data_IF_223598094479
#
_entry.id   IF_223598094479
#
_cell.length_a   1.000
_cell.length_b   1.000
_cell.length_c   1.000
_cell.angle_alpha   90.00
_cell.angle_beta   90.00
_cell.angle_gamma   90.00
#
_symmetry.space_group_name_H-M   'P 1'
#
loop_
_entity.id
_entity.type
_entity.pdbx_description
1 polymer ?
#
# COMPACT_ATOMS: atom_id res chain seq x y z
N UNK A 1 -23.83 -64.42 -45.12
CA UNK A 1 -23.55 -63.11 -44.59
C UNK A 1 -23.76 -61.95 -43.89
N UNK A 2 -23.25 -62.31 -42.37
CA UNK A 2 -23.85 -61.16 -41.81
C UNK A 2 -22.67 -61.21 -40.33
N UNK A 3 -21.52 -60.51 -40.62
CA UNK A 3 -20.59 -60.60 -39.55
C UNK A 3 -19.81 -59.04 -40.13
N UNK A 4 -19.55 -58.22 -39.20
CA UNK A 4 -18.77 -57.00 -39.02
C UNK A 4 -19.49 -55.70 -39.32
N UNK A 5 -20.18 -55.30 -37.93
CA UNK A 5 -20.63 -53.85 -37.47
C UNK A 5 -20.42 -53.80 -36.04
N UNK A 6 -19.35 -54.38 -35.54
CA UNK A 6 -19.98 -54.05 -34.06
C UNK A 6 -17.91 -53.77 -33.62
N UNK A 7 -16.75 -53.41 -34.20
CA UNK A 7 -15.63 -53.39 -33.58
C UNK A 7 -15.25 -51.56 -33.75
N UNK A 8 -15.95 -50.90 -34.49
CA UNK A 8 -15.59 -49.30 -34.20
C UNK A 8 -16.00 -48.71 -33.08
N UNK A 9 -17.69 -48.94 -32.54
CA UNK A 9 -18.32 -48.06 -31.59
C UNK A 9 -17.59 -48.20 -29.95
N UNK A 10 -16.83 -49.40 -29.71
CA UNK A 10 -15.99 -49.53 -28.68
C UNK A 10 -14.85 -49.11 -28.37
N UNK A 11 -13.79 -48.20 -29.38
CA UNK A 11 -12.81 -47.54 -29.35
C UNK A 11 -13.54 -46.00 -29.07
N UNK A 12 -14.10 -45.67 -29.94
CA UNK A 12 -14.44 -44.25 -28.99
C UNK A 12 -15.10 -44.07 -28.17
N UNK A 13 -15.19 -44.65 -27.45
CA UNK A 13 -15.85 -44.71 -25.83
C UNK A 13 -14.78 -44.26 -25.14
N UNK A 14 -13.41 -45.00 -24.97
CA UNK A 14 -12.50 -45.34 -24.11
C UNK A 14 -11.88 -44.11 -23.84
N UNK A 15 -11.85 -43.17 -25.79
CA UNK A 15 -11.01 -41.70 -25.62
C UNK A 15 -11.63 -40.88 -24.98
N UNK A 16 -13.05 -40.98 -24.46
CA UNK A 16 -13.64 -39.81 -24.08
C UNK A 16 -13.52 -39.67 -22.75
N UNK A 17 -12.61 -40.59 -21.66
CA UNK A 17 -12.70 -40.42 -20.53
C UNK A 17 -11.24 -40.28 -19.86
N UNK A 18 -10.20 -39.94 -21.05
CA UNK A 18 -8.98 -38.86 -20.12
C UNK A 18 -8.84 -37.42 -20.63
N UNK A 19 -10.24 -36.55 -20.24
CA UNK A 19 -11.12 -35.96 -19.85
C UNK A 19 -10.27 -35.51 -18.14
N UNK A 20 -9.48 -35.03 -17.86
CA UNK A 20 -8.51 -34.14 -16.99
C UNK A 20 -9.17 -33.34 -15.44
N UNK A 21 -8.59 -34.60 -15.05
CA UNK A 21 -8.51 -34.05 -13.61
C UNK A 21 -7.06 -33.92 -13.59
N UNK A 22 -7.28 -32.24 -14.25
CA UNK A 22 -5.98 -32.21 -13.56
C UNK A 22 -6.38 -31.29 -12.32
N UNK A 23 -6.19 -31.43 -10.71
CA UNK A 23 -6.49 -30.74 -9.52
C UNK A 23 -5.15 -30.31 -9.41
N UNK A 24 -5.78 -28.49 -9.54
CA UNK A 24 -4.86 -27.99 -9.13
C UNK A 24 -4.24 -28.18 -7.80
N UNK A 25 -3.58 -29.07 -7.63
CA UNK A 25 -2.63 -29.47 -6.23
C UNK A 25 -2.16 -28.18 -5.84
N UNK A 26 -2.66 -27.44 -5.09
CA UNK A 26 -2.28 -26.21 -4.32
C UNK A 26 -0.70 -26.64 -3.74
N UNK A 27 0.27 -25.78 -3.68
CA UNK A 27 1.81 -26.35 -3.76
C UNK A 27 1.45 -26.58 -1.71
N UNK A 28 1.95 -27.68 -1.01
CA UNK A 28 1.90 -27.57 0.14
C UNK A 28 3.14 -27.04 0.72
N UNK A 29 2.41 -25.82 1.77
CA UNK A 29 3.17 -24.83 2.32
C UNK A 29 3.53 -25.50 3.62
N UNK A 30 4.53 -25.57 4.35
CA UNK A 30 4.67 -25.66 5.57
C UNK A 30 4.17 -24.96 6.56
N UNK A 31 3.38 -25.15 7.71
CA UNK A 31 2.99 -24.41 8.88
C UNK A 31 3.50 -23.45 9.42
N UNK A 32 4.68 -23.04 8.97
CA UNK A 32 5.19 -21.54 9.66
C UNK A 32 5.71 -20.73 8.40
N UNK A 33 5.37 -20.81 7.29
CA UNK A 33 5.95 -20.28 6.13
C UNK A 33 4.27 -19.80 5.35
N UNK A 34 4.91 -19.23 4.10
CA UNK A 34 4.00 -18.84 3.40
C UNK A 34 4.86 -19.22 1.98
N UNK A 35 3.89 -19.12 1.16
CA UNK A 35 4.26 -19.35 -0.95
C UNK A 35 3.56 -18.30 -1.16
N UNK A 36 3.88 -17.16 -2.02
CA UNK A 36 3.43 -16.26 -2.84
C UNK A 36 4.05 -16.99 -4.50
N UNK A 37 2.92 -17.20 -5.20
CA UNK A 37 3.08 -17.00 -6.70
C UNK A 37 2.64 -16.56 -7.75
N UNK A 38 3.35 -16.03 -8.40
CA UNK A 38 2.81 -14.94 -9.86
C UNK A 38 2.96 -15.71 -11.09
N UNK A 39 2.24 -14.88 -11.83
CA UNK A 39 2.29 -15.70 -12.64
C UNK A 39 1.53 -14.08 -13.84
N UNK A 40 2.68 -13.51 -14.78
CA UNK A 40 2.05 -12.47 -15.73
C UNK A 40 2.16 -12.99 -16.77
N UNK A 41 0.98 -12.55 -17.64
CA UNK A 41 1.12 -13.45 -18.86
C UNK A 41 1.96 -12.33 -20.44
N UNK A 42 1.69 -11.15 -20.18
CA UNK A 42 2.21 -9.72 -21.18
C UNK A 42 3.33 -9.01 -20.53
N UNK A 43 4.31 -9.73 -19.48
CA UNK A 43 5.14 -8.80 -19.21
C UNK A 43 6.23 -9.75 -20.05
N UNK A 44 7.66 -8.93 -19.79
CA UNK A 44 8.98 -9.35 -20.54
C UNK A 44 9.85 -10.05 -19.33
N UNK A 45 10.61 -11.01 -19.58
CA UNK A 45 11.63 -11.56 -18.59
C UNK A 45 12.31 -10.20 -18.16
N UNK A 46 13.17 -10.02 -17.51
CA UNK A 46 14.13 -9.51 -16.31
C UNK A 46 13.03 -8.47 -15.65
N UNK A 47 11.96 -8.10 -15.60
CA UNK A 47 11.04 -7.30 -14.64
C UNK A 47 11.41 -7.85 -13.41
N UNK A 48 11.65 -6.77 -12.17
CA UNK A 48 12.08 -7.31 -11.07
C UNK A 48 10.59 -6.42 -10.16
N UNK A 49 10.16 -7.90 -9.54
CA UNK A 49 8.96 -7.53 -8.46
C UNK A 49 9.80 -7.71 -7.24
N UNK A 50 9.50 -6.77 -6.01
CA UNK A 50 9.54 -6.38 -4.93
C UNK A 50 8.74 -6.91 -3.61
N UNK A 51 8.21 -7.87 -2.80
CA UNK A 51 8.06 -7.87 -1.77
C UNK A 51 8.46 -6.64 -0.66
N UNK A 52 7.33 -5.94 0.22
CA UNK A 52 7.40 -5.10 1.03
C UNK A 52 6.76 -4.80 2.09
N UNK A 53 7.18 -4.55 3.47
CA UNK A 53 6.49 -4.46 4.52
C UNK A 53 6.20 -2.94 4.78
N UNK A 54 5.08 -2.29 5.22
CA UNK A 54 4.93 -1.08 5.54
C UNK A 54 5.36 -0.81 7.24
N UNK A 55 6.06 0.03 7.64
CA UNK A 55 6.40 -0.50 9.21
C UNK A 55 6.50 1.57 9.01
N UNK A 56 5.42 1.93 9.42
CA UNK A 56 5.13 3.53 9.91
C UNK A 56 5.37 4.17 8.59
N UNK A 57 5.17 4.18 7.50
CA UNK A 57 5.28 5.03 6.25
C UNK A 57 6.65 4.75 5.53
N UNK A 58 7.77 3.93 6.12
CA UNK A 58 8.71 3.21 5.29
C UNK A 58 8.28 1.69 4.88
N UNK A 59 8.47 1.90 3.61
CA UNK A 59 8.64 0.79 3.08
C UNK A 59 9.73 -0.18 2.66
N UNK A 60 9.90 -1.20 3.86
CA UNK A 60 11.02 -2.30 3.75
C UNK A 60 11.37 -2.86 2.85
N UNK A 61 12.36 -2.95 1.82
CA UNK A 61 12.28 -4.14 1.26
C UNK A 61 12.34 -5.67 1.70
N UNK A 62 11.70 -6.37 1.58
CA UNK A 62 11.79 -8.05 2.25
C UNK A 62 12.24 -8.69 1.36
N UNK A 63 11.96 -9.25 -0.14
CA UNK A 63 12.63 -10.00 -0.85
C UNK A 63 12.80 -9.36 -2.27
N UNK A 64 13.25 -9.89 -3.39
CA UNK A 64 12.68 -9.52 -4.98
C UNK A 64 12.96 -10.97 -5.37
N UNK A 65 12.54 -10.80 -6.61
CA UNK A 65 12.23 -12.07 -7.63
C UNK A 65 12.41 -11.34 -9.21
N UNK A 66 12.89 -11.66 -10.00
CA UNK A 66 12.83 -11.48 -11.56
C UNK A 66 12.23 -12.30 -12.30
N UNK A 67 11.28 -11.81 -13.00
CA UNK A 67 10.19 -12.69 -14.02
C UNK A 67 11.15 -13.13 -14.94
N UNK A 68 10.71 -14.66 -15.16
CA UNK A 68 11.36 -15.98 -15.42
C UNK A 68 10.30 -16.93 -16.52
N UNK A 69 9.50 -16.34 -17.61
CA UNK A 69 8.48 -16.71 -18.41
C UNK A 69 7.67 -16.60 -17.99
N UNK A 70 8.06 -15.10 -17.24
CA UNK A 70 6.36 -14.39 -16.49
C UNK A 70 5.90 -15.02 -15.22
N UNK A 71 6.78 -15.41 -14.83
CA UNK A 71 6.25 -16.29 -13.09
C UNK A 71 7.27 -15.50 -12.25
N UNK A 72 7.34 -15.76 -10.65
CA UNK A 72 7.61 -14.96 -9.83
C UNK A 72 7.32 -15.67 -8.53
N UNK A 73 8.37 -16.00 -7.68
CA UNK A 73 7.81 -16.46 -6.04
C UNK A 73 8.40 -15.92 -5.35
N UNK A 74 7.75 -15.58 -3.98
CA UNK A 74 8.10 -15.31 -2.73
C UNK A 74 7.83 -16.35 -1.61
N UNK A 75 9.31 -16.84 -0.47
CA UNK A 75 8.65 -17.52 0.22
C UNK A 75 9.62 -17.58 1.02
N UNK A 76 8.98 -17.74 2.58
CA UNK A 76 9.76 -17.37 3.78
C UNK A 76 8.79 -17.35 4.88
N UNK A 77 9.45 -17.36 6.07
CA UNK A 77 8.57 -17.87 7.56
C UNK A 77 8.03 -16.94 7.81
N UNK A 78 6.21 -17.08 8.50
CA UNK A 78 5.89 -15.95 8.77
C UNK A 78 5.35 -16.81 10.24
N UNK A 79 5.03 -15.87 11.79
CA UNK A 79 4.43 -16.54 12.68
C UNK A 79 3.26 -15.87 12.74
N UNK A 80 2.55 -14.75 11.96
CA UNK A 80 1.47 -14.18 12.55
C UNK A 80 0.38 -13.81 10.84
N UNK A 81 -0.76 -13.54 10.73
CA UNK A 81 -1.27 -13.13 9.28
C UNK A 81 -0.93 -11.56 9.63
N UNK A 82 -0.26 -11.16 8.25
CA UNK A 82 0.24 -9.80 7.62
C UNK A 82 -0.39 -9.09 6.61
N UNK A 83 -0.24 -8.06 6.31
CA UNK A 83 -0.28 -7.18 5.04
C UNK A 83 1.28 -7.17 4.50
N UNK A 84 1.40 -7.89 3.23
CA UNK A 84 2.17 -7.45 2.16
C UNK A 84 2.38 -6.38 0.91
N UNK A 85 2.99 -5.42 0.43
CA UNK A 85 3.18 -4.73 -0.83
C UNK A 85 3.85 -5.71 -1.90
N UNK A 86 2.95 -5.69 -2.97
CA UNK A 86 3.79 -5.62 -4.16
C UNK A 86 4.17 -4.59 -5.20
N UNK A 87 5.61 -4.38 -5.38
CA UNK A 87 5.50 -3.32 -6.50
C UNK A 87 6.68 -3.90 -7.30
N UNK A 88 6.80 -3.07 -7.96
CA UNK A 88 8.01 -2.99 -9.09
C UNK A 88 8.68 -1.53 -9.58
N UNK A 89 9.79 -1.17 -9.51
CA UNK A 89 10.34 0.30 -10.16
C UNK A 89 10.79 -0.03 -11.78
N UNK A 90 10.44 -1.17 -12.13
CA UNK A 90 10.20 -1.42 -13.79
C UNK A 90 9.38 -0.16 -14.45
N UNK A 91 10.23 0.49 -15.36
CA UNK A 91 9.68 1.67 -16.50
C UNK A 91 7.78 1.12 -16.75
N UNK A 92 6.80 1.98 -16.56
CA UNK A 92 5.49 1.27 -16.87
C UNK A 92 4.98 1.27 -16.08
N UNK A 93 5.76 0.27 -14.72
CA UNK A 93 4.60 0.18 -13.48
C UNK A 93 4.21 1.82 -12.43
N UNK A 94 2.98 1.87 -12.27
CA UNK A 94 2.58 2.79 -11.64
C UNK A 94 2.90 2.88 -9.83
N UNK A 95 3.47 3.84 -9.60
CA UNK A 95 4.42 4.24 -8.29
C UNK A 95 3.32 3.52 -7.52
N UNK A 96 2.70 3.00 -6.91
CA UNK A 96 2.13 2.30 -5.96
C UNK A 96 1.81 0.87 -5.67
N UNK A 97 1.56 0.25 -5.10
CA UNK A 97 1.57 -1.19 -4.38
C UNK A 97 0.38 -2.17 -4.87
N UNK A 98 0.02 -3.30 -4.62
CA UNK A 98 -0.63 -3.98 -4.41
C UNK A 98 -0.66 -4.84 -2.97
N UNK A 99 -1.65 -4.89 -2.29
CA UNK A 99 -1.58 -5.23 -1.23
C UNK A 99 -1.84 -6.79 -1.02
N UNK A 100 -0.71 -7.54 -0.97
CA UNK A 100 -1.02 -9.32 -0.51
C UNK A 100 -1.26 -9.36 0.76
N UNK A 101 -1.74 -10.27 1.75
CA UNK A 101 -1.68 -10.73 2.97
C UNK A 101 -1.30 -12.18 2.97
N UNK A 102 -0.52 -12.34 3.62
CA UNK A 102 0.30 -13.51 3.83
C UNK A 102 -0.34 -14.51 5.48
N UNK A 103 -0.19 -15.39 5.59
CA UNK A 103 -0.37 -16.32 6.78
C UNK A 103 0.54 -17.81 6.86
N UNK A 104 0.81 -17.81 8.58
CA UNK A 104 1.35 -19.39 8.12
C UNK A 104 0.93 -20.33 7.63
N UNK A 105 1.46 -21.38 6.86
CA UNK A 105 0.37 -22.62 6.06
C UNK A 105 0.33 -22.00 4.86
N UNK A 106 0.21 -20.96 4.30
CA UNK A 106 -0.90 -20.29 3.20
C UNK A 106 0.22 -20.17 1.68
N UNK A 107 -0.75 -20.92 0.90
CA UNK A 107 -0.47 -20.56 -0.67
C UNK A 107 -1.44 -19.55 -0.91
N UNK A 108 -0.62 -18.73 -1.55
CA UNK A 108 -1.34 -17.51 -2.62
C UNK A 108 -0.85 -17.34 -4.02
N UNK A 109 -2.03 -17.50 -4.85
CA UNK A 109 -1.37 -17.16 -5.82
C UNK A 109 -1.98 -16.01 -6.68
N UNK A 110 -1.07 -15.27 -7.48
CA UNK A 110 -1.59 -14.14 -8.06
C UNK A 110 -1.32 -14.19 -9.43
N UNK A 111 -2.38 -13.53 -10.31
CA UNK A 111 -2.31 -13.77 -11.50
C UNK A 111 -2.43 -12.27 -12.24
N UNK A 112 -1.88 -11.97 -13.46
CA UNK A 112 -1.79 -10.49 -13.84
C UNK A 112 -1.60 -10.80 -15.17
N UNK A 113 -1.94 -9.40 -16.31
CA UNK A 113 -1.75 -9.38 -17.62
C UNK A 113 -0.83 -8.23 -18.01
N UNK A 114 -1.27 -7.20 -17.45
CA UNK A 114 0.27 -6.26 -17.11
C UNK A 114 0.36 -5.59 -16.45
N UNK A 115 1.23 -4.40 -16.55
CA UNK A 115 1.84 -3.82 -15.42
C UNK A 115 0.77 -2.67 -14.65
N UNK A 116 -0.28 -3.29 -14.60
CA UNK A 116 -1.37 -2.46 -13.82
C UNK A 116 -1.67 -3.10 -12.33
N UNK A 117 -0.70 -3.17 -11.41
CA UNK A 117 -0.85 -3.70 -9.98
C UNK A 117 -2.08 -4.28 -9.48
N UNK A 118 -3.03 -3.19 -9.47
CA UNK A 118 -4.45 -3.22 -8.65
C UNK A 118 -5.57 -3.97 -9.72
N UNK A 119 -4.81 -4.61 -11.06
CA UNK A 119 -6.09 -5.42 -11.50
C UNK A 119 -5.24 -6.76 -11.63
N UNK A 120 -4.43 -7.09 -10.94
CA UNK A 120 -4.07 -8.71 -11.01
C UNK A 120 -5.14 -9.69 -9.68
N UNK A 121 -5.23 -10.53 -10.31
CA UNK A 121 -6.02 -11.37 -9.37
C UNK A 121 -5.24 -12.16 -8.26
N UNK A 122 -5.37 -12.11 -6.94
CA UNK A 122 -4.82 -12.81 -5.85
C UNK A 122 -5.89 -13.30 -5.03
N UNK A 123 -5.54 -14.86 -5.42
CA UNK A 123 -6.43 -16.05 -4.47
C UNK A 123 -5.86 -16.51 -3.39
N UNK A 124 -6.63 -16.62 -2.01
CA UNK A 124 -5.80 -17.19 -0.63
C UNK A 124 -6.74 -17.67 0.08
N UNK A 125 -7.02 -18.40 0.89
CA UNK A 125 -7.94 -18.88 1.58
C UNK A 125 -7.61 -18.23 2.59
N UNK A 126 -6.88 -16.75 2.86
CA UNK A 126 -6.82 -15.86 4.33
C UNK A 126 -7.79 -14.64 3.96
N UNK A 127 -8.78 -14.79 4.79
CA UNK A 127 -10.14 -14.01 4.89
C UNK A 127 -9.72 -12.22 4.66
N UNK A 128 -8.55 -12.12 5.36
CA UNK A 128 -8.36 -10.62 4.99
C UNK A 128 -8.01 -10.55 3.30
N UNK A 129 -7.62 -11.46 2.71
CA UNK A 129 -7.13 -11.24 0.98
C UNK A 129 -8.54 -11.22 0.62
N UNK A 130 -9.59 -11.56 1.32
CA UNK A 130 -10.40 -11.93 0.34
C UNK A 130 -11.72 -10.30 0.47
N UNK A 131 -11.70 -10.01 2.23
CA UNK A 131 -11.84 -9.10 1.79
C UNK A 131 -11.06 -7.67 0.90
N UNK A 132 -10.14 -7.72 0.82
CA UNK A 132 -8.82 -6.83 -0.12
C UNK A 132 -9.36 -6.97 -1.25
N UNK A 133 -9.72 -8.05 -1.67
CA UNK A 133 -10.13 -8.13 -3.25
C UNK A 133 -12.01 -7.58 -3.75
N UNK A 134 -12.75 -7.73 -2.48
CA UNK A 134 -13.90 -6.74 -2.56
C UNK A 134 -13.77 -5.49 -2.18
N UNK A 135 -12.95 -4.82 -1.61
CA UNK A 135 -12.40 -3.41 -1.54
C UNK A 135 -12.01 -3.17 -3.31
N UNK A 136 -10.86 -3.51 -3.85
CA UNK A 136 -10.77 -3.42 -5.00
C UNK A 136 -11.82 -3.62 -6.40
N UNK A 137 -12.66 -5.10 -6.40
CA UNK A 137 -13.53 -4.73 -7.15
C UNK A 137 -14.59 -3.95 -7.14
N UNK A 138 -15.31 -3.06 -6.11
CA UNK A 138 -16.26 -2.39 -5.80
C UNK A 138 -15.86 -1.27 -6.93
N UNK A 139 -14.07 -0.64 -7.03
CA UNK A 139 -14.47 0.08 -8.49
C UNK A 139 -13.23 0.11 -9.09
N UNK A 140 -13.34 -1.39 -9.50
CA UNK A 140 -12.12 -2.28 -10.76
C UNK A 140 -11.87 -0.81 -11.78
N UNK A 141 -12.79 -0.80 -12.56
CA UNK A 141 -12.84 0.00 -13.70
C UNK A 141 -12.24 1.72 -13.63
N UNK A 142 -12.33 2.13 -12.12
CA UNK A 142 -11.95 3.32 -11.69
C UNK A 142 -9.72 3.03 -10.96
N UNK A 143 -10.11 2.14 -10.63
CA UNK A 143 -9.00 1.59 -10.31
C UNK A 143 -7.83 1.25 -11.36
N UNK A 144 -8.25 0.75 -12.43
CA UNK A 144 -7.90 0.30 -14.03
C UNK A 144 -7.16 1.87 -14.71
N UNK A 145 -8.09 2.75 -14.30
CA UNK A 145 -7.91 4.28 -15.17
C UNK A 145 -6.62 4.86 -14.26
N UNK A 146 -6.54 4.84 -13.32
CA UNK A 146 -6.05 5.54 -11.81
C UNK A 146 -4.36 4.76 -12.29
N UNK A 147 -4.30 3.17 -12.44
CA UNK A 147 -2.75 2.72 -12.65
C UNK A 147 -2.26 3.41 -13.87
N UNK A 148 -2.83 3.63 -14.73
CA UNK A 148 -2.30 3.92 -16.20
C UNK A 148 -1.95 5.35 -16.15
N UNK A 149 -2.71 6.33 -15.86
CA UNK A 149 -2.24 7.53 -14.66
C UNK A 149 -1.09 7.78 -14.15
N UNK A 150 -1.30 6.69 -13.02
CA UNK A 150 0.05 6.73 -11.88
C UNK A 150 1.29 6.30 -12.69
N UNK A 151 1.20 5.48 -13.37
CA UNK A 151 2.14 4.79 -14.44
C UNK A 151 3.15 5.93 -15.12
N UNK A 152 2.36 6.66 -15.78
CA UNK A 152 2.48 7.69 -16.68
C UNK A 152 3.50 8.88 -15.84
N UNK A 153 2.80 9.24 -14.35
CA UNK A 153 2.94 9.95 -13.42
C UNK A 153 4.50 9.78 -13.30
N UNK A 154 4.70 8.30 -12.59
CA UNK A 154 6.23 7.81 -12.41
C UNK A 154 7.17 7.81 -12.89
N UNK A 155 6.66 7.42 -14.28
CA UNK A 155 7.87 7.77 -15.19
C UNK A 155 8.24 8.85 -15.46
N UNK A 156 7.38 9.99 -15.77
CA UNK A 156 7.99 11.51 -15.41
C UNK A 156 9.13 11.52 -14.52
N UNK A 157 8.14 11.24 -12.81
CA UNK A 157 9.28 11.27 -11.96
C UNK A 157 10.92 10.47 -12.39
N UNK A 158 10.69 9.61 -12.65
CA UNK A 158 11.84 9.11 -12.88
C UNK A 158 12.70 9.30 -13.88
N UNK A 159 12.36 9.93 -14.84
CA UNK A 159 13.22 10.95 -16.35
C UNK A 159 13.83 11.90 -15.47
N UNK A 160 13.04 12.64 -14.16
CA UNK A 160 12.84 13.80 -13.64
C UNK A 160 14.43 13.64 -13.03
N UNK A 161 14.54 12.90 -12.47
CA UNK A 161 14.79 12.68 -11.01
C UNK A 161 16.67 11.74 -11.17
N UNK A 162 16.09 11.00 -12.17
CA UNK A 162 17.09 9.47 -13.17
C UNK A 162 17.82 10.10 -14.07
N UNK A 163 17.21 10.55 -15.48
CA UNK A 163 17.54 10.46 -16.15
C UNK A 163 18.32 11.78 -17.03
N UNK A 164 17.67 12.62 -16.21
CA UNK A 164 17.58 14.14 -16.50
C UNK A 164 18.14 15.13 -15.11
N UNK A 165 18.72 13.95 -13.96
CA UNK A 165 18.93 14.74 -12.88
C UNK A 165 19.42 15.94 -12.87
N UNK A 166 19.19 16.95 -12.43
CA UNK A 166 19.88 18.14 -12.56
C UNK A 166 19.75 19.19 -13.14
N UNK A 167 18.78 19.09 -14.23
CA UNK A 167 18.15 19.73 -15.30
C UNK A 167 17.22 20.69 -15.07
N UNK A 168 17.09 21.86 -14.82
CA UNK A 168 15.80 22.43 -14.49
C UNK A 168 15.00 22.90 -14.96
N UNK A 169 15.57 23.24 -16.78
CA UNK A 169 14.23 23.36 -17.43
C UNK A 169 13.42 21.97 -17.69
N UNK A 170 14.10 20.82 -17.88
CA UNK A 170 13.33 19.49 -17.82
C UNK A 170 12.43 19.19 -16.30
N UNK A 171 12.95 19.42 -15.43
CA UNK A 171 12.18 19.19 -14.23
C UNK A 171 11.00 20.11 -14.07
N UNK A 172 11.10 21.39 -14.69
CA UNK A 172 9.73 22.28 -14.84
C UNK A 172 8.60 21.80 -15.69
N UNK A 173 9.30 21.44 -16.82
CA UNK A 173 8.61 20.77 -18.00
C UNK A 173 7.65 19.69 -17.22
N UNK A 174 8.34 18.20 -16.85
CA UNK A 174 8.23 17.46 -16.22
C UNK A 174 6.76 17.58 -14.44
N UNK A 175 7.45 18.71 -13.99
CA UNK A 175 5.78 19.10 -13.10
C UNK A 175 4.87 19.39 -13.35
N UNK A 176 4.85 20.25 -14.74
CA UNK A 176 3.64 20.80 -15.80
C UNK A 176 2.65 19.38 -15.79
N UNK A 177 3.66 18.05 -16.40
CA UNK A 177 3.14 17.05 -16.89
C UNK A 177 2.57 16.68 -15.78
N UNK A 178 3.44 16.40 -14.44
CA UNK A 178 2.53 15.49 -13.38
C UNK A 178 1.45 16.41 -12.90
N UNK A 179 0.96 17.74 -12.76
CA UNK A 179 0.19 18.28 -12.35
C UNK A 179 -1.26 18.37 -13.72
N UNK A 180 -0.75 18.04 -15.02
CA UNK A 180 -1.94 17.91 -15.48
C UNK A 180 -2.45 16.14 -15.55
N UNK A 181 -1.35 15.20 -14.96
CA UNK A 181 -1.98 13.91 -14.97
C UNK A 181 -2.86 13.75 -13.25
N UNK A 182 -2.00 14.44 -12.38
CA UNK A 182 -2.71 15.14 -10.97
C UNK A 182 -4.28 15.51 -11.58
N UNK A 183 -4.47 16.12 -11.91
CA UNK A 183 -5.89 16.32 -12.17
C UNK A 183 -6.93 15.90 -12.92
N UNK A 184 -6.23 14.95 -13.77
CA UNK A 184 -6.94 13.48 -14.19
C UNK A 184 -7.59 12.14 -13.00
N UNK A 185 -6.13 12.42 -12.27
CA UNK A 185 -6.33 10.94 -10.87
C UNK A 185 -6.98 11.46 -10.08
N UNK A 186 -7.18 12.81 -9.45
CA UNK A 186 -7.77 13.17 -8.09
C UNK A 186 -9.42 12.83 -8.38
N UNK A 187 -10.24 13.28 -9.65
CA UNK A 187 -11.56 12.64 -9.49
C UNK A 187 -11.88 11.37 -9.59
N UNK A 188 -10.73 10.34 -10.28
CA UNK A 188 -10.58 9.27 -9.91
C UNK A 188 -10.22 8.85 -8.74
N UNK A 189 -9.78 9.07 -7.98
CA UNK A 189 -9.83 9.23 -6.50
C UNK A 189 -10.60 8.87 -5.59
N UNK A 190 -11.37 10.13 -6.06
CA UNK A 190 -12.69 10.39 -5.25
C UNK A 190 -13.65 9.26 -5.24
N UNK A 191 -13.56 8.85 -6.61
CA UNK A 191 -14.92 8.20 -7.03
C UNK A 191 -14.84 6.73 -6.02
N UNK A 192 -13.00 6.41 -6.52
CA UNK A 192 -13.07 5.50 -5.65
C UNK A 192 -13.07 5.25 -4.69
N UNK A 193 -13.13 6.30 -3.58
CA UNK A 193 -13.08 6.09 -2.39
C UNK A 193 -14.41 6.66 -1.58
N UNK A 194 -15.36 7.29 -2.69
CA UNK A 194 -16.68 6.65 -2.56
C UNK A 194 -17.85 5.68 -2.50
N UNK A 195 -16.86 4.86 -3.60
CA UNK A 195 -17.39 3.56 -3.62
C UNK A 195 -17.17 2.42 -2.22
N UNK A 196 -15.89 2.62 -2.27
CA UNK A 196 -15.24 1.74 -0.98
C UNK A 196 -16.14 2.43 0.07
N UNK A 197 -16.56 3.57 0.79
CA UNK A 197 -16.84 4.25 1.53
C UNK A 197 -18.37 3.79 1.38
N UNK A 198 -18.80 2.98 0.50
CA UNK A 198 -20.44 2.90 0.19
C UNK A 198 -20.33 1.64 0.59
N UNK A 199 -19.77 0.74 -0.28
CA UNK A 199 -18.98 -0.81 0.51
C UNK A 199 -19.09 -0.82 1.86
N UNK A 200 -18.44 0.07 2.60
CA UNK A 200 -17.84 0.01 4.11
C UNK A 200 -19.37 0.00 4.73
N UNK A 201 -20.27 0.64 4.37
CA UNK A 201 -21.91 1.08 5.28
C UNK A 201 -22.08 -0.46 5.25
N UNK A 202 -21.78 -1.78 4.56
CA UNK A 202 -23.14 -2.80 4.64
C UNK A 202 -21.68 -3.49 5.25
N UNK A 203 -20.67 -3.29 4.94
CA UNK A 203 -19.37 -4.64 5.23
C UNK A 203 -18.98 -5.08 7.04
N UNK A 204 -19.07 -6.34 6.92
CA UNK A 204 -18.73 -6.59 8.25
C UNK A 204 -17.22 -5.76 8.74
N UNK A 205 -17.11 -5.48 9.97
CA UNK A 205 -15.83 -4.67 10.54
C UNK A 205 -15.04 -5.67 10.95
N UNK A 206 -14.22 -5.56 9.86
CA UNK A 206 -12.99 -6.23 10.11
C UNK A 206 -11.52 -5.45 10.11
N UNK A 207 -10.16 -6.31 10.04
CA UNK A 207 -9.08 -5.83 10.01
C UNK A 207 -9.36 -4.51 8.89
N UNK A 208 -9.32 -5.21 7.68
CA UNK A 208 -9.31 -4.60 6.07
C UNK A 208 -9.83 -3.68 6.48
N UNK A 209 -11.57 -3.50 6.97
CA UNK A 209 -12.21 -2.62 7.16
C UNK A 209 -11.46 -1.64 8.09
N UNK A 210 -10.75 -1.89 9.07
CA UNK A 210 -10.53 -0.90 10.09
C UNK A 210 -9.55 -0.01 9.55
N UNK A 211 -7.82 -0.81 8.29
CA UNK A 211 -7.19 -0.28 7.84
C UNK A 211 -7.56 0.65 7.38
N UNK A 212 -8.88 0.48 6.37
CA UNK A 212 -9.23 1.17 5.46
C UNK A 212 -10.19 2.64 5.98
N UNK A 213 -10.63 2.58 7.05
CA UNK A 213 -11.25 3.75 7.68
C UNK A 213 -9.68 4.89 8.53
N UNK A 214 -8.92 3.86 9.18
CA UNK A 214 -7.96 4.43 9.29
C UNK A 214 -7.10 5.64 7.87
N UNK A 215 -7.01 5.00 7.09
CA UNK A 215 -6.57 5.61 5.73
C UNK A 215 -7.57 6.81 5.48
N UNK A 216 -8.95 6.69 5.51
CA UNK A 216 -9.90 7.63 5.15
C UNK A 216 -9.78 8.72 6.03
N UNK A 217 -9.84 8.57 7.54
CA UNK A 217 -9.39 9.22 8.38
C UNK A 217 -8.57 10.19 8.14
N UNK A 218 -7.46 9.60 7.94
CA UNK A 218 -5.84 10.21 7.72
C UNK A 218 -5.94 11.43 7.18
N UNK A 219 -7.01 11.11 6.21
CA UNK A 219 -7.13 11.94 4.75
C UNK A 219 -7.96 13.04 4.75
N UNK A 220 -8.82 12.89 5.94
CA UNK A 220 -9.72 14.19 6.14
C UNK A 220 -9.11 15.33 6.08
N UNK A 221 -8.10 15.53 6.74
CA UNK A 221 -7.73 16.94 6.33
C UNK A 221 -6.98 17.52 5.40
N UNK A 222 -6.76 16.75 4.06
CA UNK A 222 -7.28 17.06 2.38
C UNK A 222 -8.48 17.63 2.31
N UNK A 223 -9.52 18.37 2.30
CA UNK A 223 -10.84 18.23 2.33
C UNK A 223 -10.77 18.68 0.48
N UNK A 224 -10.03 18.74 0.02
CA UNK A 224 -10.15 18.95 -1.45
C UNK A 224 -9.32 17.64 -2.17
N UNK A 225 -9.06 16.77 -1.61
CA UNK A 225 -9.10 15.30 -2.18
C UNK A 225 -9.88 14.15 -1.47
N UNK A 226 -10.11 14.71 0.20
CA UNK A 226 -11.21 13.60 0.65
C UNK A 226 -12.05 14.27 1.28
N UNK A 227 -13.10 14.31 0.31
CA UNK A 227 -14.61 15.32 0.66
C UNK A 227 -15.13 14.94 1.35
N UNK A 228 -15.17 13.55 2.06
CA UNK A 228 -16.46 12.76 2.62
C UNK A 228 -16.33 12.63 4.21
N UNK A 229 -15.69 13.53 4.69
CA UNK A 229 -15.65 13.60 6.10
C UNK A 229 -16.76 12.88 6.66
N UNK A 230 -18.13 13.63 6.75
CA UNK A 230 -19.27 13.01 7.49
C UNK A 230 -19.72 11.77 6.91
N UNK A 231 -19.14 11.05 5.92
CA UNK A 231 -19.08 9.70 5.71
C UNK A 231 -18.50 8.72 6.46
N UNK A 232 -17.07 9.34 6.61
CA UNK A 232 -15.55 8.80 7.47
C UNK A 232 -16.52 8.66 9.17
N UNK A 233 -17.09 9.90 9.65
CA UNK A 233 -17.98 9.82 10.74
C UNK A 233 -18.89 8.77 10.68
N UNK A 234 -19.44 8.85 9.94
CA UNK A 234 -20.48 7.90 10.06
C UNK A 234 -19.89 6.40 10.33
N UNK A 235 -19.36 5.99 9.43
CA UNK A 235 -18.52 5.11 9.75
C UNK A 235 -17.65 4.52 10.94
N UNK A 236 -17.05 5.64 11.02
CA UNK A 236 -16.63 5.20 12.68
C UNK A 236 -17.87 5.48 13.79
N UNK A 237 -18.48 5.82 13.86
CA UNK A 237 -20.06 5.53 14.71
C UNK A 237 -20.45 4.48 14.60
N UNK A 238 -20.27 3.44 13.48
CA UNK A 238 -20.74 2.03 13.29
C UNK A 238 -19.22 1.17 14.31
N UNK A 239 -18.20 1.52 14.22
CA UNK A 239 -17.04 0.72 15.45
C UNK A 239 -17.25 0.39 16.35
N UNK A 240 -16.99 -0.62 17.41
CA UNK A 240 -17.56 -1.07 18.48
C UNK A 240 -16.93 -0.54 19.29
N UNK A 241 -16.97 -0.28 20.29
CA UNK A 241 -16.14 0.60 22.04
C UNK A 241 -14.58 -0.22 21.87
N UNK A 242 -15.02 -1.40 21.99
CA UNK A 242 -13.27 -2.60 21.89
C UNK A 242 -12.28 -2.03 20.85
N UNK A 243 -13.20 -2.15 19.37
CA UNK A 243 -12.25 -1.22 18.78
C UNK A 243 -11.51 -0.11 18.63
N UNK A 244 -12.50 0.86 19.14
CA UNK A 244 -12.23 2.29 19.25
C UNK A 244 -10.96 2.78 20.27
N UNK A 245 -10.67 1.42 20.98
CA UNK A 245 -9.96 1.70 22.27
C UNK A 245 -8.31 0.93 21.83
N UNK A 246 -8.69 0.26 20.28
CA UNK A 246 -6.98 -0.54 20.22
C UNK A 246 -6.07 1.09 19.87
N UNK A 247 -4.90 0.49 19.18
CA UNK A 247 -4.46 1.65 18.42
C UNK A 247 -4.44 2.07 17.28
N UNK A 248 -4.88 1.17 16.44
CA UNK A 248 -5.63 1.98 15.12
C UNK A 248 -6.97 3.03 15.78
N UNK A 249 -7.70 2.45 16.49
CA UNK A 249 -8.96 2.82 16.80
C UNK A 249 -8.94 4.47 17.47
N UNK A 250 -7.71 4.20 18.54
CA UNK A 250 -7.24 5.70 18.87
C UNK A 250 -6.91 6.83 18.09
N UNK A 251 -6.14 6.35 16.87
CA UNK A 251 -5.38 6.88 16.03
C UNK A 251 -6.82 7.39 14.91
N UNK A 252 -7.30 6.97 14.78
CA UNK A 252 -8.92 6.89 13.66
C UNK A 252 -9.59 8.43 14.61
N UNK A 253 -9.77 7.95 16.34
CA UNK A 253 -10.26 9.42 16.72
C UNK A 253 -9.28 10.60 16.58
N UNK A 254 -8.69 10.66 16.71
CA UNK A 254 -7.34 11.86 16.90
C UNK A 254 -7.29 12.09 15.35
N UNK A 255 -7.86 11.24 14.57
CA UNK A 255 -8.31 12.15 12.97
C UNK A 255 -9.13 12.89 12.58
N UNK A 256 -10.19 12.26 13.17
CA UNK A 256 -11.36 12.50 13.40
C UNK A 256 -12.03 13.65 14.35
N UNK A 257 -11.54 13.55 15.46
CA UNK A 257 -11.60 14.53 16.47
C UNK A 257 -10.07 14.91 16.76
N UNK A 258 -9.74 16.08 16.45
CA UNK A 258 -7.95 16.01 16.66
C UNK A 258 -7.87 17.38 18.11
N UNK A 259 -7.01 17.12 18.99
CA UNK A 259 -7.46 18.38 19.89
C UNK A 259 -7.02 19.81 19.19
N UNK A 260 -7.56 20.34 20.16
CA UNK A 260 -7.86 22.24 19.82
C UNK A 260 -6.14 22.34 20.01
N UNK A 261 -6.17 22.49 18.73
CA UNK A 261 -5.21 23.81 18.53
C UNK A 261 -4.90 24.90 19.79
N UNK A 262 -4.39 25.08 19.98
CA UNK A 262 -3.61 26.47 21.00
C UNK A 262 -3.89 27.62 19.96
N UNK A 263 -4.50 28.35 20.49
CA UNK A 263 -4.72 29.75 18.96
C UNK A 263 -3.93 30.94 20.06
N UNK A 264 -3.97 31.86 19.73
CA UNK A 264 -2.93 33.28 20.15
C UNK A 264 -4.17 33.64 21.40
N UNK A 265 -2.96 33.60 22.58
CA UNK A 265 -3.91 34.24 23.51
C UNK A 265 -4.31 32.53 24.58
N UNK A 266 -4.05 31.22 24.35
CA UNK A 266 -4.45 30.40 24.77
C UNK A 266 -3.01 29.97 25.54
N UNK A 267 -3.60 29.44 26.60
CA UNK A 267 -2.53 28.72 27.85
C UNK A 267 -1.52 27.75 26.66
N UNK A 268 -0.15 27.71 26.99
CA UNK A 268 0.54 27.11 26.50
C UNK A 268 0.49 25.35 26.79
N UNK A 269 0.14 24.48 26.01
CA UNK A 269 0.09 22.96 25.50
C UNK A 269 1.55 22.65 26.10
N UNK A 270 1.53 21.36 27.26
CA UNK A 270 2.87 21.13 27.58
C UNK A 270 2.51 19.81 26.76
N UNK A 271 3.85 19.12 26.80
CA UNK A 271 4.02 17.60 26.33
C UNK A 271 5.13 17.22 26.62
N UNK A 272 5.50 15.54 26.85
CA UNK A 272 6.57 14.77 27.20
C UNK A 272 7.48 15.06 25.85
N UNK A 273 8.37 15.24 26.17
CA UNK A 273 10.04 15.96 25.01
C UNK A 273 11.32 14.98 25.11
N UNK A 274 11.74 14.41 24.90
CA UNK A 274 12.87 13.66 25.42
C UNK A 274 13.97 14.09 24.27
N UNK A 275 15.36 14.62 24.99
CA UNK A 275 16.30 15.57 24.90
C UNK A 275 17.40 14.06 23.89
N UNK A 276 18.06 14.86 23.58
CA UNK A 276 19.52 14.03 23.08
C UNK A 276 19.75 12.85 23.52
N UNK A 277 19.64 13.17 24.96
CA UNK A 277 20.54 11.64 25.66
C UNK A 277 18.99 10.64 26.50
N UNK A 278 18.23 10.75 25.81
CA UNK A 278 16.64 10.37 26.29
C UNK A 278 16.43 10.88 27.67
N UNK A 279 16.41 11.83 27.88
CA UNK A 279 15.89 12.74 29.04
C UNK A 279 14.50 12.97 29.04
N UNK A 280 13.33 13.20 29.65
CA UNK A 280 12.47 13.51 29.73
C UNK A 280 12.58 15.32 29.72
N UNK A 281 11.97 16.16 29.30
CA UNK A 281 11.56 17.37 29.40
C UNK A 281 10.52 17.81 28.71
N UNK A 282 10.24 19.19 29.34
CA UNK A 282 8.80 19.77 28.76
C UNK A 282 9.21 21.09 28.52
N UNK A 283 8.26 21.52 28.01
CA UNK A 283 8.51 23.12 27.31
C UNK A 283 8.16 24.08 27.84
N UNK A 284 7.08 23.55 29.39
CA UNK A 284 6.82 24.41 30.28
C UNK A 284 8.07 25.02 31.43
N UNK A 285 9.49 24.35 31.34
CA UNK A 285 10.51 24.74 31.81
C UNK A 285 11.03 25.85 31.38
N UNK A 286 10.59 26.27 30.10
CA UNK A 286 10.97 27.45 29.84
C UNK A 286 9.67 28.11 29.89
N UNK A 287 8.96 28.29 30.81
CA UNK A 287 7.76 29.30 31.30
C UNK A 287 8.35 30.83 31.27
N UNK A 288 7.98 31.78 31.12
CA UNK A 288 8.38 33.10 30.99
C UNK A 288 9.45 33.69 30.30
N UNK A 289 9.24 33.00 29.40
CA UNK A 289 10.27 33.36 28.21
C UNK A 289 9.70 32.90 27.15
N UNK A 290 10.16 33.94 25.82
CA UNK A 290 9.71 33.86 24.75
C UNK A 290 10.34 32.70 24.24
N UNK A 291 9.63 31.84 23.24
CA UNK A 291 9.96 30.45 22.97
C UNK A 291 9.31 30.18 21.41
N UNK A 292 10.81 30.21 20.50
CA UNK A 292 10.50 29.80 19.10
C UNK A 292 10.65 27.92 19.14
N UNK A 293 9.49 27.90 18.75
CA UNK A 293 9.68 26.23 18.40
C UNK A 293 9.97 26.16 16.97
N UNK A 294 11.17 25.14 16.56
CA UNK A 294 10.87 24.93 15.11
C UNK A 294 11.21 23.17 15.09
N UNK A 295 9.84 22.94 14.20
CA UNK A 295 10.17 21.33 13.91
C UNK A 295 10.80 20.97 12.72
N UNK A 296 11.62 20.12 12.92
CA UNK A 296 12.40 20.10 11.74
C UNK A 296 12.91 18.63 11.61
N UNK A 297 13.54 17.89 10.66
CA UNK A 297 13.77 16.72 10.44
C UNK A 297 15.18 16.09 9.32
N UNK A 298 15.66 15.41 9.60
CA UNK A 298 16.87 15.28 8.51
C UNK A 298 16.66 15.30 7.05
N UNK A 299 15.50 15.14 7.21
CA UNK A 299 15.27 14.81 5.97
C UNK A 299 14.54 16.33 5.37
N UNK A 300 14.60 17.69 6.02
CA UNK A 300 13.81 18.71 5.68
C UNK A 300 15.12 19.79 4.96
N UNK A 301 14.59 19.45 3.18
CA UNK A 301 15.57 20.24 2.57
C UNK A 301 16.12 21.10 2.42
N UNK A 302 15.17 22.49 3.10
CA UNK A 302 14.78 24.39 3.45
C UNK A 302 16.07 23.91 4.46
N UNK A 303 15.68 23.57 5.62
CA UNK A 303 16.16 23.56 6.94
C UNK A 303 17.74 22.65 6.89
N UNK A 304 17.95 22.02 6.40
CA UNK A 304 19.38 21.32 5.89
C UNK A 304 20.32 22.11 5.33
N UNK A 305 19.64 23.03 4.19
CA UNK A 305 20.50 24.25 4.27
C UNK A 305 20.88 24.96 5.02
N UNK A 306 19.82 25.73 5.60
CA UNK A 306 19.80 26.81 6.38
C UNK A 306 20.50 26.85 7.52
N UNK A 307 20.34 25.91 8.53
CA UNK A 307 20.66 25.34 9.62
C UNK A 307 22.14 24.46 9.84
N UNK A 308 22.98 25.48 10.39
CA UNK A 308 24.46 25.03 9.97
C UNK A 308 24.40 23.49 11.34
N UNK A 309 23.31 23.26 12.18
CA UNK A 309 23.37 22.07 13.21
C UNK A 309 22.64 20.83 12.69
N UNK A 310 22.17 21.13 11.70
CA UNK A 310 21.39 19.69 10.43
C UNK A 310 22.37 19.59 9.69
N UNK A 311 23.56 19.19 9.76
CA UNK A 311 24.65 18.67 8.75
C UNK A 311 24.14 17.12 9.36
N UNK A 312 24.09 16.78 8.33
CA UNK A 312 23.89 14.83 8.02
C UNK A 312 24.69 13.99 8.99
N UNK A 313 23.75 13.98 9.86
CA UNK A 313 24.86 12.32 11.29
C UNK A 313 25.48 11.46 10.44
N UNK A 314 26.72 11.74 10.41
CA UNK A 314 27.92 10.38 10.19
C UNK A 314 27.44 9.50 10.47
N UNK A 315 26.78 8.39 9.47
CA UNK A 315 26.14 7.18 10.64
C UNK A 315 27.41 6.17 11.01
N UNK A 316 28.17 6.78 11.30
CA UNK A 316 29.41 5.55 11.30
C UNK A 316 29.99 6.22 13.18
N UNK A 317 29.53 6.69 13.87
CA UNK A 317 29.71 7.26 15.65
C UNK A 317 28.27 7.90 15.95
N UNK A 318 27.48 6.84 16.42
CA UNK A 318 25.96 6.91 17.41
C UNK A 318 26.32 7.96 18.72
N UNK A 319 27.61 7.55 19.04
CA UNK A 319 27.76 9.28 20.12
C UNK A 319 27.75 10.56 19.61
N UNK A 320 27.67 10.91 18.22
CA UNK A 320 27.72 12.66 18.28
C UNK A 320 26.11 13.02 17.57
N UNK A 321 25.48 12.67 18.24
CA UNK A 321 24.13 13.03 18.24
C UNK A 321 23.39 14.21 19.57
N UNK A 322 24.00 15.08 19.54
CA UNK A 322 23.99 16.55 20.34
C UNK A 322 23.54 17.47 19.37
#
# INVERSE_FOLDING_TARGET
MRKYIIVPVLLAVVLVMMCHCTSDRKATVPANEYLIQGELANLSDSIVIGLYVDEGNIFNLVARDTLLNGKFSFRDTVSVTKKMLIMSDNKGFPGTWLEVWIAPGEYIEIKGEDKLLKTWEVVSDIPEQAEENRFTACAMAQQKELMQHLAAEYDWQRMMFIDHAGDQEFEKKGWAKIDSIRKLTTPLRQEIWKKELEYMKEAPISKVWIDKLLLYASMMKYETVMPYKEEVKSLYARMPETEKQTDAGQEITAYIYPPSVAGIGDMMVDGELYDVNDSLRHISEFAGRFILLDFWSSGCGPVSRENPLAKPLRTDNPKEIG
#
